data_IF_325044813287
#
_entry.id   IF_325044813287
#
_cell.length_a   1.000
_cell.length_b   1.000
_cell.length_c   1.000
_cell.angle_alpha   90.00
_cell.angle_beta   90.00
_cell.angle_gamma   90.00
#
_symmetry.space_group_name_H-M   'P 1'
#
loop_
_entity.id
_entity.type
_entity.pdbx_description
1 polymer ?
#
# COMPACT_ATOMS: atom_id res chain seq x y z
N UNK A 1 -20.53 17.06 -71.09
CA UNK A 1 -18.92 17.83 -71.42
C UNK A 1 -19.28 19.18 -70.86
N UNK A 2 -18.94 19.73 -70.00
CA UNK A 2 -18.82 21.18 -69.65
C UNK A 2 -17.22 21.78 -70.11
N UNK A 3 -17.66 22.88 -70.27
CA UNK A 3 -16.57 23.79 -70.26
C UNK A 3 -16.34 24.85 -69.57
N UNK A 4 -15.30 25.11 -68.82
CA UNK A 4 -14.56 26.47 -68.50
C UNK A 4 -13.48 27.26 -68.67
N UNK A 5 -13.61 28.53 -68.60
CA UNK A 5 -12.91 29.66 -69.04
C UNK A 5 -11.96 29.96 -67.61
N UNK A 6 -11.01 29.72 -68.14
CA UNK A 6 -10.02 30.18 -66.77
C UNK A 6 -8.97 31.16 -67.52
N UNK A 7 -8.52 32.63 -66.65
CA UNK A 7 -7.70 33.23 -67.34
C UNK A 7 -6.20 33.30 -66.77
N UNK A 8 -4.94 33.23 -67.44
CA UNK A 8 -4.09 32.85 -66.34
C UNK A 8 -2.70 34.30 -67.71
N UNK A 9 -2.61 35.31 -66.83
CA UNK A 9 -1.80 36.11 -67.07
C UNK A 9 -2.80 37.17 -68.16
N UNK A 10 -2.16 37.37 -69.41
CA UNK A 10 -3.22 37.35 -70.79
C UNK A 10 -3.67 36.63 -71.72
N UNK A 11 -3.36 36.22 -71.31
CA UNK A 11 -4.17 34.52 -72.02
C UNK A 11 -5.51 33.38 -71.84
N UNK A 12 -6.39 33.26 -72.16
CA UNK A 12 -7.95 32.82 -71.86
C UNK A 12 -7.86 31.10 -72.44
N UNK A 13 -7.70 30.00 -71.91
CA UNK A 13 -7.63 28.95 -71.87
C UNK A 13 -9.29 28.17 -71.85
N UNK A 14 -9.54 27.51 -72.67
CA UNK A 14 -10.64 26.69 -72.30
C UNK A 14 -10.67 25.47 -71.92
N UNK A 15 -10.73 24.37 -70.92
CA UNK A 15 -10.67 23.51 -70.05
C UNK A 15 -12.02 22.53 -70.46
N UNK A 16 -11.91 21.47 -70.73
CA UNK A 16 -12.90 20.61 -70.69
C UNK A 16 -12.87 19.84 -69.09
N UNK A 17 -14.48 19.70 -69.05
CA UNK A 17 -13.96 19.63 -67.22
C UNK A 17 -14.96 18.74 -67.52
N UNK A 18 -15.29 17.31 -66.17
CA UNK A 18 -16.36 16.64 -65.70
C UNK A 18 -17.44 17.27 -65.38
N UNK A 19 -18.87 16.84 -65.50
CA UNK A 19 -20.09 17.59 -64.41
C UNK A 19 -19.63 17.64 -62.84
N UNK A 20 -19.48 19.04 -62.64
CA UNK A 20 -19.43 19.33 -60.81
C UNK A 20 -18.29 19.95 -60.78
N UNK A 21 -16.82 19.40 -61.56
CA UNK A 21 -15.55 20.05 -61.39
C UNK A 21 -15.39 21.33 -62.17
N UNK A 22 -16.27 22.20 -61.93
CA UNK A 22 -16.21 23.77 -62.87
C UNK A 22 -15.46 24.40 -62.16
N UNK A 23 -15.92 24.37 -60.57
CA UNK A 23 -15.58 25.44 -59.42
C UNK A 23 -13.78 24.94 -58.91
N UNK A 24 -13.59 23.98 -59.14
CA UNK A 24 -12.13 23.02 -58.90
C UNK A 24 -10.96 23.78 -60.30
N UNK A 25 -11.84 23.52 -61.38
CA UNK A 25 -10.88 23.86 -61.89
C UNK A 25 -10.63 25.17 -62.38
N UNK A 26 -11.97 25.98 -61.70
CA UNK A 26 -11.70 27.14 -61.82
C UNK A 26 -10.91 27.98 -60.94
N UNK A 27 -10.34 27.04 -59.17
CA UNK A 27 -9.85 27.51 -58.45
C UNK A 27 -8.37 27.06 -58.98
N UNK A 28 -8.06 25.94 -59.04
CA UNK A 28 -6.61 26.07 -60.00
C UNK A 28 -6.40 26.82 -60.99
N UNK A 29 -7.08 27.05 -61.70
CA UNK A 29 -6.65 28.14 -62.86
C UNK A 29 -6.18 29.22 -62.32
N UNK A 30 -6.65 29.96 -60.90
CA UNK A 30 -6.56 31.05 -60.37
C UNK A 30 -5.50 31.00 -59.40
N UNK A 31 -4.70 29.82 -58.90
CA UNK A 31 -3.67 29.50 -58.16
C UNK A 31 -2.18 29.35 -58.97
N UNK A 32 -2.75 29.24 -60.84
CA UNK A 32 -1.75 29.15 -61.67
C UNK A 32 -1.55 30.72 -62.05
N UNK A 33 -2.49 31.68 -62.09
CA UNK A 33 -2.36 32.54 -62.58
C UNK A 33 -1.74 33.51 -61.74
N UNK A 34 -2.36 33.12 -60.21
CA UNK A 34 -1.23 33.79 -58.58
C UNK A 34 -0.03 33.95 -59.18
N UNK A 35 0.62 31.99 -59.36
CA UNK A 35 1.96 31.99 -59.52
C UNK A 35 2.44 32.80 -60.53
N UNK A 36 1.86 33.24 -61.70
CA UNK A 36 2.37 33.53 -63.01
C UNK A 36 2.54 35.17 -62.71
N UNK A 37 1.51 35.55 -61.59
CA UNK A 37 1.38 37.16 -61.37
C UNK A 37 2.84 37.20 -60.22
N UNK A 38 3.49 35.82 -59.87
CA UNK A 38 4.60 36.47 -58.99
C UNK A 38 5.76 37.06 -60.29
N UNK A 39 6.03 36.09 -61.32
CA UNK A 39 6.60 36.30 -62.52
C UNK A 39 7.05 38.43 -62.55
N UNK A 40 5.85 39.19 -62.33
CA UNK A 40 5.96 40.59 -62.22
C UNK A 40 6.25 40.91 -63.62
N UNK A 41 7.21 42.12 -63.30
CA UNK A 41 8.19 42.61 -64.77
C UNK A 41 9.36 41.68 -65.32
N UNK A 42 9.35 40.71 -64.45
CA UNK A 42 10.53 39.67 -65.20
C UNK A 42 10.08 38.30 -66.46
N UNK A 43 8.81 39.07 -66.82
CA UNK A 43 8.12 38.25 -67.93
C UNK A 43 9.38 37.74 -69.20
N UNK A 44 9.71 36.55 -69.70
CA UNK A 44 9.81 36.46 -70.86
C UNK A 44 9.81 36.73 -72.07
N UNK A 45 10.16 36.81 -73.06
CA UNK A 45 9.19 37.45 -74.42
C UNK A 45 8.29 36.42 -74.88
N UNK A 46 8.67 35.40 -74.60
CA UNK A 46 7.57 34.18 -74.59
C UNK A 46 6.99 33.77 -73.94
N UNK A 47 5.26 34.13 -73.81
CA UNK A 47 4.30 33.22 -73.10
C UNK A 47 4.34 32.00 -72.67
N UNK A 48 4.76 31.21 -73.53
CA UNK A 48 4.85 29.60 -72.76
C UNK A 48 6.30 29.59 -72.16
N UNK A 49 6.87 30.40 -71.71
CA UNK A 49 8.00 30.34 -70.88
C UNK A 49 8.07 30.58 -69.48
N UNK A 50 6.73 31.67 -69.87
CA UNK A 50 6.31 32.46 -68.28
C UNK A 50 5.51 31.08 -67.59
N UNK A 51 4.78 30.47 -68.40
CA UNK A 51 3.97 29.45 -67.95
C UNK A 51 4.50 28.36 -67.32
N UNK A 52 5.39 27.76 -68.10
CA UNK A 52 6.96 26.88 -67.24
C UNK A 52 7.27 27.59 -66.42
N UNK A 53 7.66 28.67 -66.20
CA UNK A 53 8.19 29.21 -64.85
C UNK A 53 7.02 29.59 -63.41
N UNK A 54 5.99 29.48 -64.13
CA UNK A 54 5.00 29.26 -63.15
C UNK A 54 4.73 28.23 -62.83
N UNK A 55 4.56 26.67 -63.57
CA UNK A 55 4.56 25.81 -63.57
C UNK A 55 5.68 24.78 -62.68
N UNK A 56 7.07 25.46 -62.95
CA UNK A 56 7.89 24.93 -62.01
C UNK A 56 7.95 25.37 -60.23
N UNK A 57 7.66 26.76 -60.13
CA UNK A 57 7.41 27.47 -58.97
C UNK A 57 6.11 26.29 -58.05
N UNK A 58 4.98 25.91 -58.87
CA UNK A 58 4.03 25.08 -58.32
C UNK A 58 4.65 24.03 -57.95
N UNK A 59 5.21 23.41 -58.84
CA UNK A 59 6.36 22.06 -58.86
C UNK A 59 6.93 21.71 -57.43
N UNK A 60 7.84 22.78 -57.47
CA UNK A 60 8.27 23.23 -56.14
C UNK A 60 7.62 23.70 -54.79
N UNK A 61 6.77 23.96 -54.48
CA UNK A 61 5.63 24.37 -53.14
C UNK A 61 5.16 22.77 -53.13
N UNK A 62 5.07 21.96 -54.08
CA UNK A 62 4.17 21.02 -54.08
C UNK A 62 4.78 19.81 -53.49
N UNK A 63 6.90 19.52 -53.88
CA UNK A 63 7.64 18.85 -53.37
C UNK A 63 7.82 19.49 -51.84
N UNK A 64 8.11 20.47 -51.66
CA UNK A 64 8.03 20.83 -50.29
C UNK A 64 7.13 20.63 -49.69
N UNK A 65 5.58 20.91 -49.87
CA UNK A 65 4.27 20.15 -48.84
C UNK A 65 4.59 19.06 -48.94
N UNK A 66 5.18 18.11 -50.14
CA UNK A 66 4.97 16.59 -49.81
C UNK A 66 5.92 16.11 -49.05
N UNK A 67 7.80 17.11 -48.97
CA UNK A 67 7.91 16.49 -47.70
C UNK A 67 8.02 16.90 -47.03
N UNK A 68 7.63 18.01 -46.15
CA UNK A 68 7.46 18.19 -45.19
C UNK A 68 6.07 17.04 -44.31
N UNK A 69 4.99 16.73 -45.32
CA UNK A 69 3.90 15.93 -45.39
C UNK A 69 4.88 14.31 -44.96
N UNK A 70 6.13 13.95 -45.88
CA UNK A 70 6.41 12.81 -45.07
C UNK A 70 7.23 12.90 -43.92
N UNK A 71 7.90 13.88 -43.62
CA UNK A 71 8.32 13.88 -42.33
C UNK A 71 7.17 14.14 -41.29
N UNK A 72 6.47 14.46 -41.41
CA UNK A 72 4.71 14.49 -40.29
C UNK A 72 4.71 13.21 -40.45
N UNK A 73 4.89 12.17 -41.40
CA UNK A 73 4.40 11.09 -40.90
C UNK A 73 5.18 10.65 -40.39
N UNK A 74 6.54 10.65 -40.35
CA UNK A 74 7.52 9.53 -40.02
C UNK A 74 7.78 10.27 -38.55
N UNK A 75 7.26 11.45 -38.15
CA UNK A 75 6.68 11.93 -36.56
C UNK A 75 5.65 11.27 -35.80
N UNK A 76 4.88 11.40 -36.93
CA UNK A 76 3.29 10.72 -36.55
C UNK A 76 3.87 8.95 -35.75
N UNK A 77 4.51 8.45 -36.42
CA UNK A 77 4.71 6.90 -37.10
C UNK A 77 5.65 6.67 -35.44
N UNK A 78 6.60 7.66 -35.07
CA UNK A 78 7.52 7.58 -34.28
C UNK A 78 6.29 8.02 -32.86
N UNK A 79 5.65 8.89 -32.57
CA UNK A 79 5.06 8.74 -31.62
C UNK A 79 3.82 7.83 -31.16
N UNK A 80 3.42 7.57 -32.16
CA UNK A 80 2.25 6.16 -32.02
C UNK A 80 3.19 5.04 -31.91
N UNK A 81 3.98 4.88 -31.62
CA UNK A 81 5.32 3.40 -31.15
C UNK A 81 5.50 4.11 -30.07
N UNK A 82 5.87 5.33 -29.50
CA UNK A 82 6.36 5.22 -28.11
C UNK A 82 5.25 5.96 -27.46
N UNK A 83 3.68 6.31 -27.62
CA UNK A 83 2.30 6.23 -27.20
C UNK A 83 2.01 4.61 -26.87
N UNK A 84 2.30 3.91 -27.80
CA UNK A 84 1.84 2.33 -27.33
C UNK A 84 2.85 1.46 -26.11
N UNK A 85 4.47 1.91 -26.73
CA UNK A 85 5.36 1.11 -25.63
C UNK A 85 4.98 1.64 -24.46
N UNK A 86 4.18 3.12 -24.06
CA UNK A 86 4.26 3.87 -23.06
C UNK A 86 2.68 3.01 -22.52
N UNK A 87 1.86 2.67 -22.78
CA UNK A 87 0.43 2.15 -23.19
C UNK A 87 0.90 0.40 -22.42
N UNK A 88 1.76 0.08 -23.42
CA UNK A 88 2.11 -1.57 -22.55
C UNK A 88 2.81 -1.27 -21.52
N UNK A 89 3.63 -0.57 -21.23
CA UNK A 89 3.89 -0.18 -19.70
C UNK A 89 3.04 0.28 -18.33
N UNK A 90 2.34 0.54 -18.82
CA UNK A 90 1.25 1.15 -17.70
C UNK A 90 0.61 -0.33 -17.58
N UNK A 91 0.19 -1.04 -18.97
CA UNK A 91 -0.90 -2.33 -18.47
C UNK A 91 -0.19 -3.32 -17.70
N UNK A 92 1.16 -3.29 -17.77
CA UNK A 92 2.01 -4.78 -17.18
C UNK A 92 2.35 -4.06 -16.12
N UNK A 93 2.56 -2.73 -15.14
CA UNK A 93 2.02 -2.23 -14.08
C UNK A 93 1.00 -2.01 -13.38
N UNK A 94 -0.39 -1.70 -14.51
CA UNK A 94 -0.85 -2.32 -13.48
C UNK A 94 -1.37 -3.90 -13.66
N UNK A 95 -1.35 -4.58 -14.25
CA UNK A 95 -1.65 -6.45 -13.68
C UNK A 95 -0.20 -6.43 -12.28
N UNK A 96 1.03 -5.93 -12.59
CA UNK A 96 1.74 -6.02 -11.57
C UNK A 96 0.97 -5.54 -10.38
N UNK A 97 0.88 -4.64 -10.26
CA UNK A 97 -0.24 -4.42 -8.36
C UNK A 97 -1.20 -4.74 -8.27
N UNK A 98 -1.90 -5.47 -9.25
CA UNK A 98 -2.97 -6.50 -8.85
C UNK A 98 -2.50 -7.14 -8.07
N UNK A 99 -1.83 -8.02 -8.92
CA UNK A 99 -1.35 -9.14 -8.98
C UNK A 99 -0.42 -8.93 -6.97
N UNK A 100 0.26 -8.32 -6.75
CA UNK A 100 0.92 -7.46 -5.73
C UNK A 100 -0.44 -7.57 -4.73
N UNK A 101 -1.11 -6.80 -4.70
CA UNK A 101 -2.46 -6.33 -3.92
C UNK A 101 -3.18 -7.93 -3.85
N UNK A 102 -2.93 -8.55 -4.89
CA UNK A 102 -4.07 -9.62 -4.45
C UNK A 102 -2.87 -11.06 -3.22
N UNK A 103 -1.71 -10.91 -3.32
CA UNK A 103 -0.74 -11.83 -3.04
C UNK A 103 -1.06 -11.22 -1.17
N UNK A 104 -0.97 -9.66 -1.58
CA UNK A 104 -1.15 -8.90 0.12
C UNK A 104 -1.94 -9.39 0.79
N UNK A 105 -3.56 -9.61 -0.12
CA UNK A 105 -4.79 -10.10 0.63
C UNK A 105 -4.92 -11.37 0.89
N UNK A 106 -4.22 -12.28 0.07
CA UNK A 106 -4.22 -13.60 0.57
C UNK A 106 -3.81 -13.97 2.10
N UNK A 107 -2.13 -13.36 1.65
CA UNK A 107 -1.19 -13.61 3.17
C UNK A 107 -1.75 -12.84 4.15
N UNK A 108 -2.23 -11.89 4.20
CA UNK A 108 -3.19 -10.92 4.99
C UNK A 108 -4.36 -12.16 5.25
N UNK A 109 -4.78 -12.26 4.98
CA UNK A 109 -6.23 -13.82 5.22
C UNK A 109 -5.78 -15.00 5.99
N UNK A 110 -4.86 -15.49 5.12
CA UNK A 110 -4.20 -17.16 6.17
C UNK A 110 -3.57 -16.05 7.34
N UNK A 111 -3.15 -14.88 7.36
CA UNK A 111 -2.36 -15.04 8.85
C UNK A 111 -3.66 -14.30 10.21
N UNK A 112 -4.59 -13.83 9.12
CA UNK A 112 -5.81 -13.95 10.22
C UNK A 112 -6.34 -14.78 10.32
N UNK A 113 -6.40 -16.07 9.22
CA UNK A 113 -6.83 -17.13 9.96
C UNK A 113 -6.41 -17.81 11.09
N UNK A 114 -4.74 -18.16 10.63
CA UNK A 114 -4.14 -18.33 11.49
C UNK A 114 -4.07 -17.96 13.39
N UNK A 115 -4.10 -16.48 13.21
CA UNK A 115 -5.01 -15.89 14.70
C UNK A 115 -5.75 -15.61 14.67
N UNK A 116 -6.79 -16.14 14.52
CA UNK A 116 -8.38 -16.75 14.70
C UNK A 116 -8.02 -18.36 15.88
N UNK A 117 -7.43 -18.79 14.69
CA UNK A 117 -7.68 -20.34 15.38
C UNK A 117 -6.44 -20.37 16.75
N UNK A 118 -5.37 -19.45 16.96
CA UNK A 118 -4.71 -19.08 18.01
C UNK A 118 -5.24 -18.71 18.88
N UNK A 119 -6.05 -17.40 18.99
CA UNK A 119 -6.93 -17.21 19.84
C UNK A 119 -8.55 -18.09 20.38
N UNK A 120 -8.67 -19.01 19.57
CA UNK A 120 -9.56 -19.85 20.01
C UNK A 120 -8.64 -20.66 20.97
N UNK A 121 -7.96 -21.42 20.47
CA UNK A 121 -7.00 -22.24 21.39
C UNK A 121 -6.51 -21.51 22.40
N UNK A 122 -6.02 -20.09 22.69
CA UNK A 122 -5.48 -19.56 24.05
C UNK A 122 -6.77 -19.39 25.00
N UNK A 123 -7.80 -18.80 24.54
CA UNK A 123 -9.48 -19.09 25.18
C UNK A 123 -9.75 -20.16 25.97
N UNK A 124 -9.68 -20.95 24.86
CA UNK A 124 -9.84 -22.11 26.12
C UNK A 124 -8.57 -22.79 26.61
N UNK A 125 -7.33 -22.76 26.72
CA UNK A 125 -6.71 -22.87 27.67
C UNK A 125 -6.87 -21.64 28.79
N UNK A 126 -7.40 -20.70 28.45
CA UNK A 126 -7.26 -19.73 29.85
C UNK A 126 -8.63 -19.96 30.47
N UNK A 127 -9.89 -20.77 30.11
CA UNK A 127 -10.68 -21.38 30.83
C UNK A 127 -10.65 -22.38 31.58
N UNK A 128 -9.30 -23.44 30.95
CA UNK A 128 -9.50 -24.67 31.49
C UNK A 128 -8.32 -23.94 33.16
N UNK A 129 -7.39 -23.20 32.36
CA UNK A 129 -6.73 -22.86 33.70
C UNK A 129 -7.93 -22.24 34.92
N UNK A 130 -8.79 -21.25 34.36
CA UNK A 130 -9.46 -20.60 35.86
C UNK A 130 -10.23 -21.71 35.98
N UNK A 131 -10.43 -22.58 35.40
CA UNK A 131 -11.18 -23.37 36.59
C UNK A 131 -10.11 -24.64 37.69
N UNK A 132 -8.77 -25.06 36.87
CA UNK A 132 -8.41 -25.54 37.60
C UNK A 132 -7.63 -24.81 38.96
N UNK A 133 -7.60 -23.30 38.86
CA UNK A 133 -7.51 -22.54 39.79
C UNK A 133 -8.50 -22.43 40.45
N UNK A 134 -9.39 -22.47 40.13
CA UNK A 134 -10.91 -22.59 40.87
C UNK A 134 -10.79 -23.74 42.00
N UNK A 135 -10.14 -24.81 41.61
CA UNK A 135 -10.28 -26.60 42.26
C UNK A 135 -9.64 -26.00 43.10
N UNK A 136 -8.10 -25.96 42.97
CA UNK A 136 -6.70 -25.75 43.76
C UNK A 136 -6.88 -24.76 45.07
N UNK A 137 -8.12 -23.28 44.55
CA UNK A 137 -8.03 -22.74 45.58
C UNK A 137 -9.32 -23.63 46.36
N UNK A 138 -9.95 -24.17 45.93
CA UNK A 138 -11.17 -25.13 46.85
C UNK A 138 -10.75 -26.16 47.65
N UNK A 139 -9.44 -26.79 47.29
CA UNK A 139 -8.73 -27.67 47.91
C UNK A 139 -7.66 -26.87 48.97
N UNK A 140 -6.85 -26.09 48.48
CA UNK A 140 -6.58 -25.51 49.50
C UNK A 140 -6.99 -24.59 51.06
N UNK A 141 -8.17 -24.43 50.47
CA UNK A 141 -9.42 -24.05 51.65
C UNK A 141 -9.48 -24.75 52.44
N UNK A 142 -10.17 -25.92 51.90
CA UNK A 142 -10.36 -27.29 52.62
C UNK A 142 -9.10 -27.56 53.78
N UNK A 143 -8.10 -27.94 52.91
CA UNK A 143 -6.78 -28.39 53.41
C UNK A 143 -6.70 -27.30 54.62
N UNK A 144 -7.11 -25.72 54.40
CA UNK A 144 -6.64 -24.74 55.71
C UNK A 144 -7.73 -25.06 56.46
N UNK A 145 -8.95 -25.24 56.17
CA UNK A 145 -10.02 -25.49 57.23
C UNK A 145 -9.57 -26.88 58.26
N UNK A 146 -9.35 -28.28 57.47
CA UNK A 146 -8.42 -28.99 58.45
C UNK A 146 -7.49 -29.21 58.98
N UNK A 147 -6.50 -28.42 58.93
CA UNK A 147 -5.57 -27.82 59.83
C UNK A 147 -5.90 -26.86 60.58
N UNK A 148 -6.82 -25.95 60.82
CA UNK A 148 -7.61 -25.19 61.45
C UNK A 148 -8.38 -25.82 62.52
N UNK A 149 -9.29 -26.57 61.83
CA UNK A 149 -9.79 -28.20 63.26
C UNK A 149 -8.48 -28.91 63.75
N UNK A 150 -7.69 -29.19 63.18
CA UNK A 150 -6.40 -30.14 63.70
C UNK A 150 -6.01 -29.29 65.22
N UNK A 151 -5.91 -27.99 64.74
CA UNK A 151 -5.45 -26.68 65.58
C UNK A 151 -5.97 -26.90 67.41
N UNK A 152 -7.33 -26.78 66.76
CA UNK A 152 -8.56 -26.17 67.36
C UNK A 152 -8.86 -27.31 68.39
N UNK A 153 -8.54 -28.71 67.90
CA UNK A 153 -8.55 -29.61 68.98
C UNK A 153 -7.35 -30.02 69.15
N UNK A 154 -6.62 -29.68 69.22
CA UNK A 154 -5.02 -29.67 69.99
C UNK A 154 -4.36 -28.84 70.62
N UNK A 155 -4.94 -27.57 70.80
CA UNK A 155 -4.71 -26.57 70.82
C UNK A 155 -3.97 -25.38 70.18
N UNK A 156 -4.71 -23.98 70.02
CA UNK A 156 -4.11 -23.23 68.99
C UNK A 156 -2.49 -22.68 69.46
N UNK A 157 -1.76 -22.14 68.27
CA UNK A 157 -0.52 -21.70 68.61
C UNK A 157 -0.24 -20.52 69.36
N UNK A 158 -1.08 -19.93 69.74
CA UNK A 158 -1.39 -18.72 70.92
C UNK A 158 -1.83 -19.56 72.19
N UNK A 159 -2.59 -20.85 72.26
CA UNK A 159 -3.02 -21.46 73.32
C UNK A 159 -1.72 -22.11 74.01
N UNK A 160 -1.25 -22.76 73.02
CA UNK A 160 0.23 -23.59 73.18
C UNK A 160 1.27 -22.31 73.84
N UNK A 161 1.07 -21.29 73.05
CA UNK A 161 2.27 -20.18 73.63
C UNK A 161 1.86 -19.66 74.88
N UNK A 162 0.88 -19.50 75.64
CA UNK A 162 -0.03 -19.10 76.54
C UNK A 162 0.45 -19.94 77.32
N UNK A 163 0.27 -21.26 77.17
CA UNK A 163 0.54 -22.59 78.40
C UNK A 163 2.10 -22.65 78.27
N UNK A 164 2.86 -22.47 77.74
CA UNK A 164 4.11 -22.68 77.00
C UNK A 164 4.66 -21.21 78.15
N UNK A 165 4.25 -20.14 78.12
CA UNK A 165 4.67 -19.15 79.21
C UNK A 165 4.33 -19.31 80.60
N UNK A 166 2.46 -19.72 80.80
CA UNK A 166 2.55 -20.45 82.14
C UNK A 166 3.63 -21.56 82.85
N UNK A 167 3.75 -22.57 82.37
CA UNK A 167 4.32 -23.58 82.63
C UNK A 167 6.35 -23.01 82.81
N UNK A 168 6.45 -21.92 81.91
CA UNK A 168 7.45 -21.22 82.39
C UNK A 168 8.03 -20.23 83.56
N UNK A 169 6.71 -19.71 84.02
CA UNK A 169 6.43 -18.93 85.48
C UNK A 169 6.07 -20.51 86.72
N UNK A 170 5.50 -21.75 86.00
CA UNK A 170 5.82 -22.50 87.06
C UNK A 170 7.46 -23.07 87.82
N UNK A 171 7.63 -23.24 86.52
CA UNK A 171 8.96 -23.64 86.68
C UNK A 171 9.94 -22.85 87.28
N UNK A 172 9.55 -21.24 86.94
CA UNK A 172 10.58 -20.12 88.38
C UNK A 172 10.44 -20.26 89.73
N UNK A 173 8.93 -20.73 89.77
CA UNK A 173 8.64 -20.41 91.19
C UNK A 173 8.97 -21.50 91.86
N UNK A 174 9.18 -23.02 90.96
CA UNK A 174 9.55 -24.49 91.24
C UNK A 174 11.17 -24.06 91.91
N UNK A 175 11.64 -23.83 90.91
CA UNK A 175 13.74 -23.18 91.40
C UNK A 175 13.47 -22.09 92.29
N UNK A 176 12.71 -21.28 92.88
CA UNK A 176 13.00 -20.17 93.39
C UNK A 176 12.27 -20.95 94.88
N UNK A 177 11.96 -22.02 94.99
CA UNK A 177 11.33 -22.66 96.04
C UNK A 177 12.21 -23.92 95.98
N UNK A 178 12.99 -24.17 95.53
CA UNK A 178 14.16 -25.16 95.42
C UNK A 178 15.36 -24.30 95.63
N UNK A 179 15.54 -23.49 95.61
CA UNK A 179 16.60 -22.25 95.99
C UNK A 179 16.01 -22.01 97.63
N UNK A 180 15.21 -21.92 98.15
CA UNK A 180 15.06 -21.54 99.61
C UNK A 180 14.44 -22.56 100.28
N UNK A 181 14.52 -24.04 99.86
CA UNK A 181 15.11 -25.24 100.54
C UNK A 181 16.16 -25.62 100.26
N UNK A 182 17.09 -25.35 99.71
CA UNK A 182 18.11 -25.40 99.08
C UNK A 182 19.10 -24.59 100.25
N UNK A 183 18.85 -23.33 100.58
CA UNK A 183 19.07 -22.33 101.49
C UNK A 183 18.65 -22.55 103.31
N UNK A 184 17.72 -23.40 102.79
CA UNK A 184 17.26 -23.73 104.43
C UNK A 184 17.71 -25.04 104.98
N UNK A 185 18.15 -25.72 104.05
CA UNK A 185 19.20 -26.86 104.25
C UNK A 185 20.81 -26.66 104.63
N UNK A 186 21.48 -25.38 103.81
CA UNK A 186 22.37 -24.91 104.13
C UNK A 186 22.41 -24.28 105.63
N UNK A 187 21.47 -23.08 105.58
CA UNK A 187 21.57 -22.51 107.15
C UNK A 187 21.32 -23.37 108.25
N UNK A 188 20.68 -24.54 107.74
CA UNK A 188 20.92 -25.57 108.91
C UNK A 188 22.22 -26.52 109.15
N UNK A 189 23.03 -26.33 108.48
CA UNK A 189 24.37 -26.84 108.56
C UNK A 189 25.26 -25.96 109.36
N UNK A 190 25.52 -26.80 110.66
CA UNK A 190 26.91 -25.97 111.63
C UNK A 190 27.81 -26.10 110.69
N UNK A 191 28.41 -25.04 110.88
CA UNK A 191 30.21 -24.25 110.61
C UNK A 191 30.70 -25.64 111.76
N UNK A 192 30.97 -26.55 111.17
CA UNK A 192 32.52 -27.13 111.61
C UNK A 192 33.04 -28.07 110.42
#
# INVERSE_FOLDING_TARGET
MSQVRIKIGPQTYSIACGPGEEERVAQLGAMIDAQYAKLGTSRAALEAQNLVFAALFMADELDEARAAARDAKVEVAELRQQLQQARDDAENAVKKAQQDSEADRDKSGSRKAELRVEIETLRKAEEAARKENMKLKADLAELQERSRHQHDLFGGPAEDAALAEALAEKLETLALRAESAASALEGSAPAA
#
